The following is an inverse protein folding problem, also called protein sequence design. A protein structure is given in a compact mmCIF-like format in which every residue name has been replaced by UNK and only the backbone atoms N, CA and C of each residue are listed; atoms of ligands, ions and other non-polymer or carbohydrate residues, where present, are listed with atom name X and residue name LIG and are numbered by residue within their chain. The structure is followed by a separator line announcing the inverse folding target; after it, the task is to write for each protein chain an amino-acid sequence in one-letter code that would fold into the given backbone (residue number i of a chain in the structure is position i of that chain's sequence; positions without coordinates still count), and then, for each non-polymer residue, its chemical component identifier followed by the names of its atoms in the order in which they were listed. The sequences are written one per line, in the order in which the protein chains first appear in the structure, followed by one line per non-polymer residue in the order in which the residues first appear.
data_IF_164194641500
#
_entry.id   IF_164194641500
#
_cell.length_a   1.000
_cell.length_b   1.000
_cell.length_c   1.000
_cell.angle_alpha   90.00
_cell.angle_beta   90.00
_cell.angle_gamma   90.00
#
_symmetry.space_group_name_H-M   'P 1'
#
loop_
_entity.id
_entity.type
_entity.pdbx_description
1 polymer ?
#
# COMPACT_ATOMS: atom_id res chain seq x y z
N UNK A 1 39.45 -9.94 -65.40
CA UNK A 1 38.19 -9.58 -64.89
C UNK A 1 38.26 -10.33 -63.48
N UNK A 2 38.31 -9.26 -62.61
CA UNK A 2 37.89 -9.71 -61.17
C UNK A 2 39.22 -9.12 -60.57
N UNK A 3 39.21 -7.70 -60.20
CA UNK A 3 39.30 -6.96 -58.44
C UNK A 3 38.34 -5.84 -58.65
N UNK A 4 37.07 -5.58 -59.45
CA UNK A 4 36.60 -3.88 -59.21
C UNK A 4 35.26 -4.10 -58.03
N UNK A 5 35.28 -5.49 -57.59
CA UNK A 5 33.60 -5.51 -57.16
C UNK A 5 33.56 -5.82 -55.69
N UNK A 6 34.81 -5.37 -54.92
CA UNK A 6 35.45 -5.79 -53.73
C UNK A 6 34.96 -4.73 -53.00
N UNK A 7 35.45 -3.33 -53.14
CA UNK A 7 36.34 -2.07 -52.52
C UNK A 7 35.06 -1.35 -52.51
N UNK A 8 33.96 -1.42 -53.22
CA UNK A 8 32.17 -0.67 -53.09
C UNK A 8 31.87 -1.29 -52.26
N UNK A 9 31.71 -2.68 -51.79
CA UNK A 9 31.17 -3.15 -51.07
C UNK A 9 31.53 -3.06 -49.59
N UNK A 10 32.53 -2.49 -49.15
CA UNK A 10 33.19 -2.64 -47.54
C UNK A 10 33.12 -1.24 -47.41
N UNK A 11 33.00 0.12 -48.57
CA UNK A 11 32.51 1.14 -47.85
C UNK A 11 31.61 1.63 -47.99
N UNK A 12 30.35 1.09 -48.42
CA UNK A 12 28.87 0.65 -48.38
C UNK A 12 28.24 0.10 -46.88
N UNK A 13 29.32 -0.84 -46.55
CA UNK A 13 28.47 -1.38 -44.95
C UNK A 13 29.78 0.02 -43.47
N UNK A 14 30.50 0.50 -44.41
CA UNK A 14 31.28 1.53 -43.20
C UNK A 14 30.07 2.77 -43.05
N UNK A 15 29.32 3.09 -44.08
CA UNK A 15 28.22 4.17 -44.10
C UNK A 15 27.30 3.77 -43.47
N UNK A 16 26.41 2.84 -43.54
CA UNK A 16 25.28 1.99 -42.66
C UNK A 16 25.64 2.02 -41.11
N UNK A 17 26.89 1.78 -40.60
CA UNK A 17 27.40 1.30 -39.54
C UNK A 17 27.26 2.76 -38.74
N UNK A 18 27.37 4.16 -39.56
CA UNK A 18 27.32 5.02 -38.80
C UNK A 18 25.49 6.01 -38.64
N UNK A 19 24.90 5.23 -38.97
CA UNK A 19 23.43 5.80 -38.89
C UNK A 19 23.10 5.23 -37.63
N UNK A 20 23.44 4.03 -36.86
CA UNK A 20 23.05 3.88 -35.63
C UNK A 20 23.63 4.41 -34.15
N UNK A 21 24.62 5.31 -34.78
CA UNK A 21 24.81 6.75 -33.29
C UNK A 21 23.48 7.21 -32.88
N UNK A 22 23.14 6.63 -31.90
CA UNK A 22 22.74 7.76 -30.45
C UNK A 22 20.92 7.71 -31.14
N UNK A 23 20.12 6.76 -31.37
CA UNK A 23 18.47 7.24 -30.85
C UNK A 23 19.04 7.37 -29.29
N UNK A 24 19.14 8.22 -28.77
CA UNK A 24 19.39 8.73 -27.29
C UNK A 24 17.85 9.10 -27.08
N UNK A 25 16.65 7.89 -26.78
CA UNK A 25 15.60 8.02 -26.34
C UNK A 25 15.49 9.02 -25.44
N UNK A 26 15.26 10.60 -26.01
CA UNK A 26 14.83 11.42 -25.58
C UNK A 26 12.93 11.87 -25.07
N UNK A 27 12.51 9.99 -24.65
CA UNK A 27 11.69 10.27 -24.45
C UNK A 27 11.07 9.33 -23.08
N UNK A 28 12.36 9.11 -22.08
CA UNK A 28 12.68 8.68 -20.85
C UNK A 28 11.61 9.92 -20.28
N UNK A 29 10.19 9.93 -19.58
CA UNK A 29 9.91 10.94 -19.05
C UNK A 29 10.24 10.37 -17.48
N UNK A 30 11.05 10.53 -17.13
CA UNK A 30 12.13 11.03 -15.61
C UNK A 30 11.06 11.95 -14.89
N UNK A 31 10.41 12.24 -15.13
CA UNK A 31 8.97 13.34 -13.97
C UNK A 31 9.27 12.38 -13.00
N UNK A 32 9.74 10.82 -12.64
CA UNK A 32 9.74 10.59 -11.38
C UNK A 32 10.87 9.84 -11.21
N UNK A 33 11.53 10.34 -10.06
CA UNK A 33 12.71 9.91 -9.98
C UNK A 33 13.12 8.46 -8.90
N UNK A 34 12.09 8.43 -7.99
CA UNK A 34 12.12 7.39 -7.35
C UNK A 34 10.17 6.60 -7.30
N UNK A 35 10.28 5.71 -7.56
CA UNK A 35 8.79 4.81 -7.77
C UNK A 35 8.50 3.82 -6.91
N UNK A 36 8.47 3.15 -5.77
CA UNK A 36 7.78 2.46 -4.96
C UNK A 36 6.54 2.08 -4.95
N UNK A 37 6.22 0.96 -5.69
CA UNK A 37 4.61 0.01 -5.53
C UNK A 37 4.69 -0.73 -4.46
N UNK A 38 3.64 -0.95 -3.45
CA UNK A 38 3.20 -1.92 -2.07
C UNK A 38 2.46 -2.41 -2.59
N UNK A 39 2.21 -3.81 -3.24
CA UNK A 39 1.22 -4.65 -3.15
C UNK A 39 0.06 -4.97 -1.75
N UNK A 40 -0.97 -4.94 -1.70
CA UNK A 40 -1.59 -5.51 -0.61
C UNK A 40 -1.58 -6.63 -0.09
N UNK A 41 -0.79 -7.27 -0.72
CA UNK A 41 -0.40 -8.87 -0.10
C UNK A 41 0.18 -8.76 0.92
N UNK A 42 1.14 -7.67 0.53
CA UNK A 42 2.26 -7.70 2.44
C UNK A 42 1.64 -7.07 3.18
N UNK A 43 0.53 -6.05 3.24
CA UNK A 43 -0.45 -5.93 4.12
C UNK A 43 -1.27 -7.22 4.38
N UNK A 44 -2.11 -8.03 4.06
CA UNK A 44 -3.25 -9.51 3.83
C UNK A 44 -1.90 -10.58 4.95
N UNK A 45 -0.73 -10.40 4.23
CA UNK A 45 0.58 -11.25 4.83
C UNK A 45 0.71 -11.13 6.47
N UNK A 46 0.55 -9.54 6.88
CA UNK A 46 0.72 -9.50 8.54
C UNK A 46 -0.81 -9.82 8.83
N UNK A 47 -1.96 -9.18 8.21
CA UNK A 47 -3.26 -9.63 8.55
C UNK A 47 -3.80 -11.01 8.79
N UNK A 48 -3.01 -11.72 8.56
CA UNK A 48 -3.36 -13.34 8.18
C UNK A 48 -2.70 -13.81 9.62
N UNK A 49 -1.31 -13.34 10.03
CA UNK A 49 -1.01 -13.63 10.92
C UNK A 49 -1.78 -13.14 12.37
N UNK A 50 -2.21 -12.37 12.25
CA UNK A 50 -3.26 -11.97 13.45
C UNK A 50 -3.93 -13.08 14.10
N UNK A 51 -4.41 -14.40 13.38
CA UNK A 51 -5.17 -15.37 13.92
C UNK A 51 -7.05 -14.40 13.81
N UNK A 52 -7.24 -15.73 14.74
CA UNK A 52 -8.61 -15.02 15.53
C UNK A 52 -8.59 -14.20 16.87
N UNK A 53 -9.54 -13.03 16.98
CA UNK A 53 -10.23 -12.33 17.63
C UNK A 53 -11.52 -12.74 18.23
N UNK A 54 -11.61 -13.69 19.36
CA UNK A 54 -12.72 -13.92 20.24
C UNK A 54 -13.36 -13.47 21.33
N UNK A 55 -14.34 -13.00 21.50
CA UNK A 55 -15.30 -12.40 22.88
C UNK A 55 -16.40 -13.38 22.58
N UNK A 56 -17.18 -12.31 23.49
CA UNK A 56 -18.34 -12.92 24.40
C UNK A 56 -19.02 -11.86 25.42
N UNK A 57 -20.35 -12.12 25.79
CA UNK A 57 -21.29 -11.91 26.95
C UNK A 57 -22.30 -12.14 27.05
N UNK A 58 -23.05 -11.64 27.57
CA UNK A 58 -25.02 -11.82 27.93
C UNK A 58 -25.63 -10.93 27.65
N UNK A 59 -26.91 -11.23 27.22
CA UNK A 59 -27.76 -10.63 26.98
C UNK A 59 -28.95 -11.22 27.76
N UNK A 60 -29.81 -10.55 28.99
CA UNK A 60 -30.29 -11.21 29.65
C UNK A 60 -29.93 -12.51 30.58
N UNK A 61 -30.55 -14.01 30.33
CA UNK A 61 -30.49 -14.82 30.71
C UNK A 61 -29.54 -15.90 29.42
N UNK A 62 -29.13 -14.50 28.41
CA UNK A 62 -28.45 -15.70 27.64
C UNK A 62 -26.97 -15.35 27.27
N UNK A 63 -25.96 -16.28 26.98
CA UNK A 63 -24.74 -16.04 26.95
C UNK A 63 -24.51 -15.96 25.34
N UNK A 64 -23.74 -15.12 24.71
CA UNK A 64 -23.10 -15.60 23.69
C UNK A 64 -21.95 -15.42 23.60
N UNK A 65 -21.05 -16.06 22.63
CA UNK A 65 -19.45 -15.72 21.96
C UNK A 65 -19.72 -15.78 20.94
N UNK A 66 -18.63 -14.40 20.10
CA UNK A 66 -18.51 -14.21 18.91
C UNK A 66 -16.92 -14.51 18.54
N UNK A 67 -16.34 -14.61 17.72
CA UNK A 67 -14.88 -15.28 16.98
C UNK A 67 -14.87 -14.20 15.11
N UNK A 68 -13.79 -13.71 15.29
CA UNK A 68 -13.50 -12.87 13.68
C UNK A 68 -11.82 -13.59 13.48
N UNK A 69 -12.16 -13.86 12.17
CA UNK A 69 -10.79 -14.26 11.49
C UNK A 69 -10.85 -13.70 9.97
N UNK A 70 -10.13 -14.29 9.64
CA UNK A 70 -9.90 -14.64 7.99
C UNK A 70 -9.70 -12.73 7.94
N UNK A 71 -8.42 -12.15 7.90
CA UNK A 71 -9.12 -10.25 8.08
C UNK A 71 -7.92 -10.38 6.61
N UNK A 72 -8.21 -9.49 6.01
CA UNK A 72 -7.56 -8.95 4.85
C UNK A 72 -8.07 -7.62 4.47
N UNK A 73 -7.31 -7.17 3.40
CA UNK A 73 -7.81 -5.46 3.12
C UNK A 73 -7.60 -5.66 1.60
N UNK A 74 -8.34 -4.77 0.35
CA UNK A 74 -8.94 -4.63 -0.78
C UNK A 74 -8.20 -3.28 -1.17
N UNK A 75 -7.41 -2.82 -1.56
CA UNK A 75 -6.97 -1.40 -2.16
C UNK A 75 -7.48 -1.24 -3.63
N UNK A 76 -8.05 -0.78 -4.03
CA UNK A 76 -8.75 -0.10 -5.52
C UNK A 76 -8.18 1.49 -5.80
N UNK A 77 -8.21 1.79 -7.05
CA UNK A 77 -7.93 3.16 -7.35
C UNK A 77 -8.94 4.43 -6.48
N UNK A 78 -9.71 4.14 -6.12
CA UNK A 78 -10.75 4.79 -5.00
C UNK A 78 -10.78 5.07 -3.56
N UNK A 79 -10.66 3.59 -2.95
CA UNK A 79 -10.43 2.98 -1.04
C UNK A 79 -9.98 2.24 -1.17
N UNK A 80 -9.87 2.03 0.25
CA UNK A 80 -9.30 0.91 0.97
C UNK A 80 -10.09 0.58 1.74
N UNK A 81 -10.50 -0.92 1.91
CA UNK A 81 -11.35 -1.18 2.49
C UNK A 81 -10.44 -2.96 3.40
N UNK A 82 -11.04 -3.07 4.65
CA UNK A 82 -10.73 -3.84 5.51
C UNK A 82 -11.95 -4.87 5.53
N UNK A 83 -11.44 -6.01 5.03
CA UNK A 83 -12.12 -7.11 5.66
C UNK A 83 -12.16 -8.52 6.54
N UNK A 84 -13.00 -8.87 7.14
CA UNK A 84 -13.28 -10.39 8.17
C UNK A 84 -14.32 -10.82 8.10
N UNK A 85 -13.98 -12.18 8.62
CA UNK A 85 -15.45 -13.30 8.82
C UNK A 85 -15.66 -13.20 10.61
N UNK A 86 -16.98 -12.92 10.91
CA UNK A 86 -17.55 -13.25 12.50
C UNK A 86 -18.52 -14.11 12.47
N UNK A 87 -17.92 -15.20 13.30
CA UNK A 87 -19.13 -16.13 13.85
C UNK A 87 -19.99 -15.41 15.01
N UNK A 88 -21.16 -15.48 15.70
CA UNK A 88 -21.69 -15.60 16.21
C UNK A 88 -22.39 -16.92 17.02
N UNK A 89 -22.45 -17.36 18.29
CA UNK A 89 -22.46 -18.42 18.57
C UNK A 89 -23.32 -18.08 19.68
N UNK A 90 -24.98 -19.03 20.13
CA UNK A 90 -25.48 -18.73 21.39
C UNK A 90 -26.01 -20.05 21.21
N UNK A 91 -25.76 -20.59 22.50
CA UNK A 91 -26.35 -22.02 22.53
C UNK A 91 -26.49 -23.16 21.37
N UNK A 92 -27.69 -23.55 20.20
CA UNK A 92 -27.73 -23.71 19.43
C UNK A 92 -27.73 -22.89 17.98
N UNK A 93 -27.87 -21.61 18.23
CA UNK A 93 -27.66 -20.57 17.47
C UNK A 93 -26.15 -20.73 16.75
N UNK A 94 -25.91 -20.33 15.42
CA UNK A 94 -24.88 -19.71 15.19
C UNK A 94 -24.94 -19.38 13.87
N UNK A 95 -24.44 -17.81 13.54
CA UNK A 95 -24.71 -17.07 12.70
C UNK A 95 -23.09 -16.58 11.78
N UNK A 96 -22.94 -16.25 10.69
CA UNK A 96 -21.37 -16.27 9.77
C UNK A 96 -22.30 -14.88 9.32
N UNK A 97 -21.24 -13.95 9.62
CA UNK A 97 -21.06 -12.52 8.47
C UNK A 97 -19.87 -12.18 8.03
N UNK A 98 -20.55 -11.17 7.26
CA UNK A 98 -18.79 -10.21 6.69
C UNK A 98 -18.46 -8.97 7.56
N UNK A 99 -17.76 -8.70 7.72
CA UNK A 99 -17.13 -7.31 8.20
C UNK A 99 -16.57 -6.37 7.37
N UNK A 100 -16.92 -5.53 7.23
CA UNK A 100 -15.98 -4.30 6.41
C UNK A 100 -16.02 -3.21 7.12
N UNK A 101 -15.16 -2.65 6.77
CA UNK A 101 -14.34 -1.67 7.54
C UNK A 101 -13.55 -0.62 6.46
N UNK A 102 -13.54 0.26 7.01
CA UNK A 102 -12.63 1.69 6.02
C UNK A 102 -11.06 1.29 6.22
N UNK A 103 -10.32 1.74 5.42
CA UNK A 103 -9.12 1.95 5.91
C UNK A 103 -8.45 3.02 4.84
N UNK A 104 -7.88 3.96 5.61
CA UNK A 104 -7.37 5.03 5.48
C UNK A 104 -5.83 4.93 5.20
N UNK A 105 -5.45 5.22 4.26
CA UNK A 105 -4.01 5.41 3.67
C UNK A 105 -3.49 6.70 3.58
N UNK A 106 -2.20 7.52 4.20
CA UNK A 106 -1.72 8.64 3.72
C UNK A 106 -0.48 8.42 3.98
N UNK A 107 0.57 9.84 3.43
CA UNK A 107 1.71 9.90 3.49
C UNK A 107 1.95 11.01 4.55
N UNK A 108 3.20 10.83 5.38
CA UNK A 108 3.67 11.63 6.39
C UNK A 108 4.86 11.97 5.64
N UNK A 109 5.08 13.56 5.24
CA UNK A 109 6.10 13.65 4.44
C UNK A 109 6.96 14.18 5.58
N UNK A 110 7.35 14.54 6.87
CA UNK A 110 8.10 14.92 7.90
C UNK A 110 8.81 13.49 8.44
N UNK A 111 7.91 12.50 8.82
CA UNK A 111 8.38 11.21 8.75
C UNK A 111 8.55 10.00 7.34
N UNK A 112 8.44 10.41 6.31
CA UNK A 112 9.07 9.75 5.20
C UNK A 112 7.93 8.23 5.62
N UNK A 113 6.83 8.39 6.33
CA UNK A 113 6.33 7.01 6.43
C UNK A 113 4.69 7.48 5.61
N UNK A 114 4.44 5.87 4.98
CA UNK A 114 3.49 5.53 4.40
C UNK A 114 2.74 4.37 5.66
N UNK A 115 1.01 5.34 6.32
CA UNK A 115 0.09 4.51 7.13
C UNK A 115 -0.70 4.36 6.05
N UNK A 116 -0.89 2.58 6.70
CA UNK A 116 -2.00 2.16 6.18
C UNK A 116 -2.78 1.69 7.33
N UNK A 117 -4.11 2.65 7.98
CA UNK A 117 -4.46 2.66 9.32
C UNK A 117 -5.99 1.75 9.24
N UNK A 118 -6.62 0.93 9.78
CA UNK A 118 -7.77 0.27 9.73
C UNK A 118 -9.12 1.58 10.43
N UNK A 119 -9.83 1.85 10.46
CA UNK A 119 -10.80 2.91 10.86
C UNK A 119 -11.74 1.91 11.54
N UNK A 120 -12.04 2.83 12.73
CA UNK A 120 -13.24 2.19 13.33
C UNK A 120 -14.11 0.95 12.65
N UNK A 121 -13.76 -0.23 13.11
CA UNK A 121 -14.70 -1.82 12.77
C UNK A 121 -15.65 -1.99 13.91
N UNK A 122 -16.59 -1.29 13.81
CA UNK A 122 -17.61 -1.85 14.57
C UNK A 122 -18.97 -2.35 13.76
N UNK A 123 -19.41 -3.52 14.79
CA UNK A 123 -20.08 -4.45 13.92
C UNK A 123 -21.76 -4.19 14.57
N UNK A 124 -23.01 -3.83 13.98
CA UNK A 124 -24.18 -3.69 15.00
C UNK A 124 -24.52 -5.37 14.26
N UNK A 125 -24.45 -6.44 15.21
CA UNK A 125 -25.27 -7.39 15.56
C UNK A 125 -26.90 -7.67 15.05
N UNK A 126 -27.66 -7.93 14.57
CA UNK A 126 -29.32 -8.05 15.51
C UNK A 126 -29.19 -9.63 15.24
N UNK A 127 -29.79 -9.54 16.50
CA UNK A 127 -30.06 -10.83 16.94
C UNK A 127 -31.67 -11.23 17.61
N UNK A 128 -32.83 -10.30 17.09
CA UNK A 128 -34.36 -10.17 17.57
C UNK A 128 -34.62 -10.72 17.18
N UNK A 129 -34.48 -11.98 16.23
CA UNK A 129 -34.95 -13.22 15.54
C UNK A 129 -34.79 -14.50 16.58
N UNK A 130 -33.84 -14.43 17.77
CA UNK A 130 -33.15 -15.27 18.22
C UNK A 130 -34.24 -15.16 19.52
N UNK A 131 -34.14 -14.16 19.87
CA UNK A 131 -35.16 -14.36 21.67
C UNK A 131 -36.17 -13.87 21.58
N UNK A 132 -37.33 -14.27 20.96
CA UNK A 132 -38.11 -14.25 21.13
C UNK A 132 -39.23 -13.82 22.09
N UNK A 133 -38.77 -13.38 23.77
CA UNK A 133 -38.69 -13.20 24.65
C UNK A 133 -37.82 -11.65 25.09
N UNK A 134 -37.27 -11.01 24.73
CA UNK A 134 -37.23 -9.86 24.45
C UNK A 134 -37.41 -8.75 23.70
N UNK A 135 -37.33 -8.06 24.18
CA UNK A 135 -37.53 -6.43 23.18
C UNK A 135 -36.94 -6.37 22.05
N UNK A 136 -36.66 -6.44 20.75
CA UNK A 136 -36.17 -6.05 19.94
C UNK A 136 -35.19 -5.39 19.60
N UNK A 137 -35.61 -3.88 20.28
CA UNK A 137 -34.82 -2.40 20.42
C UNK A 137 -33.41 -2.71 21.41
N UNK A 138 -33.18 -4.10 21.80
CA UNK A 138 -32.30 -4.34 22.85
C UNK A 138 -31.36 -5.23 22.29
N UNK A 139 -31.92 -5.92 21.44
CA UNK A 139 -30.94 -7.32 20.68
C UNK A 139 -30.00 -6.63 19.72
N UNK A 140 -29.06 -6.14 20.03
CA UNK A 140 -28.09 -5.66 19.42
C UNK A 140 -26.60 -5.80 20.46
N UNK A 141 -25.82 -6.96 19.37
CA UNK A 141 -24.47 -7.05 19.63
C UNK A 141 -23.41 -5.90 18.98
N UNK A 142 -22.80 -5.13 19.91
CA UNK A 142 -21.61 -4.04 19.44
C UNK A 142 -20.46 -4.95 18.82
N UNK A 143 -19.77 -5.03 18.28
CA UNK A 143 -17.99 -5.55 18.37
C UNK A 143 -17.29 -4.34 18.30
N UNK A 144 -16.50 -3.57 19.18
CA UNK A 144 -15.73 -2.83 19.27
C UNK A 144 -13.97 -3.55 18.74
N UNK A 145 -13.74 -3.80 17.51
CA UNK A 145 -12.12 -3.88 16.65
C UNK A 145 -11.30 -3.20 16.90
N UNK A 146 -11.63 -2.07 16.94
CA UNK A 146 -10.93 -0.89 17.07
C UNK A 146 -9.30 -0.88 17.70
N UNK A 147 -9.71 -1.51 19.36
CA UNK A 147 -8.09 -1.72 20.09
C UNK A 147 -7.26 -2.61 19.57
N UNK A 148 -8.06 -3.85 18.83
CA UNK A 148 -6.57 -5.05 18.17
C UNK A 148 -6.15 -4.01 16.63
N UNK A 149 -6.70 -2.89 16.04
CA UNK A 149 -5.97 -2.72 14.80
C UNK A 149 -5.72 -1.03 15.28
N UNK A 150 -5.45 -0.85 16.54
CA UNK A 150 -5.44 0.91 16.93
C UNK A 150 -4.06 1.21 16.08
N UNK A 151 -2.74 0.43 16.20
CA UNK A 151 -1.60 0.89 15.44
C UNK A 151 -1.44 0.59 13.97
N UNK A 152 -1.21 1.48 13.16
CA UNK A 152 -0.95 1.54 11.44
C UNK A 152 -0.20 0.68 11.15
N UNK A 153 -0.05 0.11 9.94
CA UNK A 153 1.08 -0.89 9.10
C UNK A 153 1.32 0.41 8.47
N UNK A 154 3.33 0.30 8.81
CA UNK A 154 3.79 1.46 8.73
C UNK A 154 5.24 1.14 7.58
N UNK A 155 5.17 1.93 6.40
CA UNK A 155 6.30 1.64 5.30
C UNK A 155 6.67 2.92 5.43
N UNK A 156 8.27 2.77 4.92
CA UNK A 156 9.09 3.55 4.65
C UNK A 156 8.64 4.13 3.36
N UNK A 157 8.61 5.37 2.96
CA UNK A 157 8.51 6.28 1.63
C UNK A 157 10.20 5.99 0.91
N UNK A 158 9.90 5.68 -1.01
CA UNK A 158 11.35 5.72 -1.01
C UNK A 158 12.26 6.80 -0.55
N UNK A 159 13.41 6.73 -0.46
CA UNK A 159 13.87 7.90 -0.62
C UNK A 159 15.82 7.25 -0.53
N UNK A 160 16.47 8.16 -1.01
CA UNK A 160 18.31 7.76 -1.64
C UNK A 160 19.00 7.64 -0.27
N UNK A 161 19.69 6.66 0.08
CA UNK A 161 20.65 6.72 1.05
C UNK A 161 21.54 8.34 1.24
N UNK A 162 21.69 8.61 -0.15
CA UNK A 162 22.89 9.58 -0.19
C UNK A 162 21.62 11.06 -0.63
N UNK A 163 21.85 12.19 0.99
CA UNK A 163 21.36 13.12 0.74
C UNK A 163 22.53 14.36 0.14
N UNK A 164 23.53 14.15 0.46
CA UNK A 164 24.53 15.08 -0.21
C UNK A 164 25.98 14.52 -0.28
N UNK A 165 26.42 15.38 -1.60
CA UNK A 165 28.07 14.84 -1.64
C UNK A 165 28.65 15.94 -1.90
N UNK A 166 30.12 16.09 -0.92
CA UNK A 166 30.94 17.08 -1.45
C UNK A 166 31.80 16.86 -2.21
N UNK A 167 31.70 18.15 -3.24
CA UNK A 167 32.94 18.49 -4.26
C UNK A 167 33.02 19.40 -4.23
N UNK A 168 35.26 19.08 -4.42
CA UNK A 168 35.96 20.04 -4.48
C UNK A 168 36.40 20.89 -5.89
N UNK A 169 36.08 22.01 -6.28
CA UNK A 169 36.75 22.39 -7.56
C UNK A 169 37.83 23.41 -6.86
N UNK A 170 39.29 23.32 -7.30
CA UNK A 170 40.09 24.55 -7.42
C UNK A 170 40.32 25.19 -6.16
N UNK A 171 40.08 24.34 -5.18
CA UNK A 171 40.84 24.60 -3.68
C UNK A 171 39.35 25.41 -3.18
N UNK A 172 38.16 25.53 -3.61
CA UNK A 172 36.60 25.16 -2.75
C UNK A 172 36.00 23.96 -3.00
N UNK A 173 35.46 24.11 -1.39
CA UNK A 173 34.23 22.37 -1.56
C UNK A 173 32.85 23.31 -1.34
N UNK A 174 32.14 22.27 -2.17
CA UNK A 174 31.02 22.48 -1.96
C UNK A 174 30.09 21.68 -1.86
N UNK A 175 29.21 21.75 -1.08
CA UNK A 175 28.32 20.19 -0.93
C UNK A 175 26.92 20.48 -2.38
N UNK A 176 26.73 19.59 -2.69
CA UNK A 176 25.76 19.14 -3.64
C UNK A 176 24.70 18.38 -3.04
N UNK A 177 23.20 18.96 -1.93
CA UNK A 177 22.59 18.29 -1.44
C UNK A 177 21.25 17.47 -2.41
N UNK A 178 20.62 16.63 -2.18
CA UNK A 178 19.64 15.87 -2.52
C UNK A 178 18.23 16.15 -2.01
N UNK A 179 17.39 17.17 -2.37
CA UNK A 179 16.18 17.06 -1.64
C UNK A 179 15.20 16.81 -2.10
N UNK A 180 14.59 16.27 -1.25
CA UNK A 180 12.93 15.48 -2.08
C UNK A 180 12.36 16.78 -2.21
N UNK A 181 11.48 16.85 -3.61
CA UNK A 181 11.06 18.34 -4.42
C UNK A 181 9.26 18.21 -4.15
N UNK A 182 8.72 16.72 -4.35
CA UNK A 182 7.44 16.27 -4.06
C UNK A 182 7.57 15.38 -3.70
N UNK A 183 6.81 14.45 -3.01
CA UNK A 183 5.92 13.24 -3.42
C UNK A 183 4.45 12.72 -3.51
N UNK A 184 4.23 11.72 -3.99
CA UNK A 184 2.54 11.66 -4.13
C UNK A 184 2.08 10.43 -4.10
N UNK A 185 1.09 10.00 -3.08
CA UNK A 185 0.56 8.58 -2.90
C UNK A 185 -0.55 8.86 -3.69
N UNK A 186 -1.04 7.29 -4.17
CA UNK A 186 -1.65 6.82 -5.56
C UNK A 186 -2.22 5.68 -4.73
N UNK A 187 -3.65 5.22 -4.61
CA UNK A 187 -4.45 4.26 -4.28
C UNK A 187 -4.43 3.58 -5.93
N UNK A 188 -3.98 2.26 -6.03
CA UNK A 188 -4.28 1.83 -7.36
C UNK A 188 -4.58 0.23 -7.12
N UNK A 189 -4.87 -0.47 -8.27
CA UNK A 189 -5.57 -1.56 -8.02
C UNK A 189 -4.71 -2.58 -7.85
N UNK A 190 -5.29 -2.59 -6.70
CA UNK A 190 -4.09 -3.91 -5.61
C UNK A 190 -3.01 -3.76 -4.42
N UNK A 191 -2.69 -2.07 -4.66
CA UNK A 191 -1.63 -1.82 -4.20
C UNK A 191 -1.97 -0.35 -3.95
N UNK A 192 -0.62 0.09 -3.47
CA UNK A 192 -0.11 1.51 -3.08
C UNK A 192 0.68 2.20 -3.98
N UNK A 193 1.02 3.28 -4.94
CA UNK A 193 2.16 3.61 -5.25
C UNK A 193 2.34 4.78 -4.87
N UNK A 194 3.49 4.75 -4.78
CA UNK A 194 3.90 6.18 -4.35
C UNK A 194 5.45 6.85 -5.17
N UNK A 195 5.42 7.92 -5.83
CA UNK A 195 6.79 8.85 -6.42
C UNK A 195 7.01 9.62 -6.01
N UNK A 196 8.46 9.89 -5.77
CA UNK A 196 9.32 10.89 -5.41
C UNK A 196 10.10 11.49 -6.40
N UNK A 197 9.44 12.98 -6.27
CA UNK A 197 10.49 13.74 -7.28
C UNK A 197 12.07 14.96 -6.68
N UNK A 198 13.17 14.47 -6.95
CA UNK A 198 13.98 15.13 -6.14
C UNK A 198 15.02 15.85 -6.98
N UNK A 199 15.30 17.07 -6.11
CA UNK A 199 15.83 18.14 -6.84
C UNK A 199 17.45 18.29 -6.64
N UNK A 200 18.71 18.77 -7.13
CA UNK A 200 19.75 18.61 -6.33
C UNK A 200 20.42 20.62 -6.41
N UNK A 201 20.87 20.97 -5.29
CA UNK A 201 21.56 22.01 -5.10
C UNK A 201 22.31 22.17 -4.36
N UNK A 202 23.11 23.29 -5.15
CA UNK A 202 24.71 23.70 -4.38
C UNK A 202 24.35 24.16 -3.46
N UNK A 203 25.35 24.07 -1.99
CA UNK A 203 25.00 24.73 -1.02
C UNK A 203 26.64 25.41 -0.51
#
# INVERSE_FOLDING_TARGET
MNNFFNTKFIQLIVIFSFLFASKLNKNDNYSNHLELFIHQDIINNFLSTIGEIDGGGKIGGFNYNWDVSNFYIVIDEEKAEFYGNITLKSGQFSREDIIVGNVNVYYDEIENLIFVKIENVDIDIDISHIFNTIPKDVVNINVDLSQYFAEPFEIQAPQPKTTSYPITMSNDTTQIVINNKETQLYLVENGIKIISIYQCEKQ
#
